data_IF_653038868304
#
_entry.id   IF_653038868304
#
_cell.length_a   1.000
_cell.length_b   1.000
_cell.length_c   1.000
_cell.angle_alpha   90.00
_cell.angle_beta   90.00
_cell.angle_gamma   90.00
#
_symmetry.space_group_name_H-M   'P 1'
#
loop_
_entity.id
_entity.type
_entity.pdbx_description
1 polymer ?
#
# COMPACT_ATOMS: atom_id res chain seq x y z
N UNK A 1 22.44 -7.37 -15.41
CA UNK A 1 21.45 -7.57 -15.07
C UNK A 1 21.18 -6.25 -14.89
N UNK A 2 20.13 -5.38 -15.02
CA UNK A 2 19.75 -3.87 -13.79
C UNK A 2 18.80 -4.37 -12.77
N UNK A 3 18.94 -4.16 -11.79
CA UNK A 3 18.64 -4.84 -10.18
C UNK A 3 17.10 -4.87 -10.38
N UNK A 4 16.74 -5.45 -9.52
CA UNK A 4 15.19 -5.70 -9.53
C UNK A 4 14.69 -4.74 -8.97
N UNK A 5 13.69 -3.71 -9.35
CA UNK A 5 13.08 -2.78 -8.87
C UNK A 5 12.28 -3.08 -7.50
N UNK A 6 12.43 -2.91 -6.34
CA UNK A 6 11.67 -2.95 -5.22
C UNK A 6 10.14 -2.78 -5.59
N UNK A 7 9.06 -2.87 -4.70
CA UNK A 7 7.83 -2.94 -4.76
C UNK A 7 7.63 -0.80 -4.94
N UNK A 8 8.59 -0.03 -3.81
CA UNK A 8 8.05 1.17 -3.40
C UNK A 8 8.61 2.20 -5.15
N UNK A 9 9.81 1.38 -5.70
CA UNK A 9 10.16 1.56 -6.55
C UNK A 9 9.24 1.90 -7.83
N UNK A 10 8.65 0.99 -7.95
CA UNK A 10 7.86 0.22 -9.26
C UNK A 10 6.19 1.16 -9.07
N UNK A 11 5.81 1.60 -7.62
CA UNK A 11 4.61 2.54 -7.02
C UNK A 11 5.31 3.90 -7.62
N UNK A 12 6.62 4.04 -7.49
CA UNK A 12 7.14 5.98 -7.66
C UNK A 12 7.02 5.93 -9.01
N UNK A 13 7.59 4.88 -10.35
CA UNK A 13 7.69 4.51 -11.49
C UNK A 13 5.75 4.78 -11.72
N UNK A 14 4.86 4.46 -11.19
CA UNK A 14 3.61 4.37 -11.64
C UNK A 14 2.83 5.77 -11.30
N UNK A 15 3.54 6.36 -10.44
CA UNK A 15 3.31 7.80 -9.62
C UNK A 15 3.68 8.89 -10.83
N UNK A 16 5.01 8.53 -11.35
CA UNK A 16 5.36 9.29 -12.78
C UNK A 16 4.51 9.29 -13.91
N UNK A 17 4.37 7.88 -14.17
CA UNK A 17 3.07 7.44 -15.44
C UNK A 17 2.02 7.90 -15.34
N UNK A 18 1.28 8.66 -14.11
CA UNK A 18 0.23 9.13 -14.05
C UNK A 18 0.36 10.73 -13.47
N UNK A 19 1.36 11.32 -14.07
CA UNK A 19 1.98 12.48 -13.90
C UNK A 19 1.58 13.06 -12.06
N UNK A 20 1.89 12.19 -11.54
CA UNK A 20 1.76 13.10 -10.16
C UNK A 20 3.37 13.39 -9.26
N UNK A 21 4.19 12.45 -9.84
CA UNK A 21 6.21 12.84 -9.98
C UNK A 21 6.40 13.01 -10.83
N UNK A 22 7.36 13.44 -10.83
CA UNK A 22 9.18 14.02 -11.48
C UNK A 22 9.45 12.72 -11.20
N UNK A 23 10.74 12.61 -12.29
CA UNK A 23 11.80 11.99 -11.93
C UNK A 23 12.88 12.30 -11.08
N UNK A 24 12.93 13.57 -11.12
CA UNK A 24 13.84 14.43 -10.37
C UNK A 24 13.51 14.38 -9.01
N UNK A 25 11.82 13.97 -8.46
CA UNK A 25 11.46 14.16 -7.03
C UNK A 25 12.06 12.84 -6.80
N UNK A 26 11.60 11.54 -7.67
CA UNK A 26 12.20 10.44 -6.92
C UNK A 26 13.84 10.24 -6.80
N UNK A 27 14.39 10.95 -7.68
CA UNK A 27 15.94 10.94 -7.41
C UNK A 27 16.40 11.47 -6.01
N UNK A 28 15.87 12.60 -5.72
CA UNK A 28 16.05 13.03 -4.64
C UNK A 28 15.58 12.40 -3.55
N UNK A 29 14.25 11.93 -3.45
CA UNK A 29 13.56 10.79 -2.72
C UNK A 29 14.43 9.65 -2.79
N UNK A 30 14.77 9.16 -3.35
CA UNK A 30 15.96 8.23 -3.58
C UNK A 30 17.38 8.55 -2.71
N UNK A 31 17.73 9.35 -2.62
CA UNK A 31 18.60 9.84 -2.08
C UNK A 31 18.48 9.91 -0.23
N UNK A 32 17.80 10.94 -0.48
CA UNK A 32 17.25 10.78 1.08
C UNK A 32 17.06 9.32 1.68
N UNK A 33 16.33 8.33 1.51
CA UNK A 33 15.62 7.14 2.09
C UNK A 33 17.45 6.38 1.85
N UNK A 34 17.98 6.83 1.57
CA UNK A 34 19.53 6.03 1.90
C UNK A 34 20.30 7.02 3.20
N UNK A 35 19.96 8.29 2.86
CA UNK A 35 20.19 8.85 4.31
C UNK A 35 19.57 8.64 5.01
N UNK A 36 18.97 8.30 5.49
CA UNK A 36 17.46 8.22 6.56
C UNK A 36 17.25 7.19 7.14
N UNK A 37 16.94 6.06 6.29
CA UNK A 37 16.95 4.63 5.67
C UNK A 37 15.93 4.02 6.29
N UNK A 38 14.66 5.08 5.84
CA UNK A 38 13.11 5.04 5.56
C UNK A 38 12.63 4.49 4.73
N UNK A 39 11.52 4.40 4.09
CA UNK A 39 11.07 3.68 3.05
C UNK A 39 10.41 4.97 1.99
N UNK A 40 10.65 4.62 0.98
CA UNK A 40 10.53 5.47 0.01
C UNK A 40 9.06 6.18 -0.32
N UNK A 41 7.99 5.55 0.17
CA UNK A 41 6.77 5.29 -0.07
C UNK A 41 6.10 6.35 0.87
N UNK A 42 6.68 6.40 2.31
CA UNK A 42 6.46 6.91 3.60
C UNK A 42 7.10 8.56 3.31
N UNK A 43 8.36 9.13 2.70
CA UNK A 43 9.25 9.90 2.45
C UNK A 43 8.24 10.63 1.15
N UNK A 44 7.01 10.05 0.34
CA UNK A 44 6.40 10.91 -0.71
C UNK A 44 5.67 11.40 0.01
N UNK A 45 4.88 10.69 1.03
CA UNK A 45 3.72 11.44 1.62
C UNK A 45 4.06 11.94 2.58
N UNK A 46 5.23 11.99 3.69
CA UNK A 46 6.08 13.13 4.14
C UNK A 46 5.88 14.40 3.71
N UNK A 47 6.59 14.90 2.47
CA UNK A 47 6.62 15.85 1.49
C UNK A 47 5.32 16.31 0.36
N UNK A 48 3.91 15.32 1.60
CA UNK A 48 2.84 15.73 0.55
C UNK A 48 2.81 15.91 -1.25
N UNK A 49 3.56 15.11 -1.71
CA UNK A 49 3.40 15.48 -3.06
C UNK A 49 2.30 14.82 -3.69
N UNK A 50 2.07 13.67 -3.47
CA UNK A 50 0.68 13.28 -3.86
C UNK A 50 0.29 12.64 -2.41
N UNK A 51 -1.16 12.70 -2.98
CA UNK A 51 -2.56 12.37 -1.64
C UNK A 51 -2.16 11.23 -1.21
N UNK A 52 -2.88 11.27 -0.21
CA UNK A 52 -3.16 9.27 0.15
C UNK A 52 -3.74 8.71 -0.49
N UNK A 53 -4.96 9.14 -0.97
CA UNK A 53 -5.96 8.53 -1.83
C UNK A 53 -5.41 7.89 -3.49
N UNK A 54 -4.59 9.35 -3.71
CA UNK A 54 -3.67 8.61 -5.23
C UNK A 54 -2.81 7.91 -5.10
N UNK A 55 -1.72 7.63 -3.64
CA UNK A 55 -0.74 6.79 -3.49
C UNK A 55 -1.76 5.75 -3.27
N UNK A 56 -2.68 5.48 -2.56
CA UNK A 56 -3.27 3.66 -2.25
C UNK A 56 -3.65 3.01 -3.76
N UNK A 57 -4.41 4.60 -4.77
CA UNK A 57 -4.62 3.95 -5.94
C UNK A 57 -3.50 3.21 -6.86
N UNK A 58 -2.52 3.98 -6.60
CA UNK A 58 -1.21 3.63 -7.49
C UNK A 58 -0.68 2.29 -7.00
N UNK A 59 -1.02 2.11 -6.08
CA UNK A 59 -0.18 0.53 -4.80
C UNK A 59 -1.68 -0.19 -5.59
N UNK A 60 -2.55 0.09 -5.19
CA UNK A 60 -3.24 -1.08 -5.94
C UNK A 60 -3.46 -1.78 -7.45
N UNK A 61 -3.14 -0.91 -8.81
CA UNK A 61 -2.33 -0.78 -9.80
C UNK A 61 -1.37 -1.92 -9.44
N UNK A 62 0.00 -1.42 -9.22
CA UNK A 62 1.07 -2.15 -8.99
C UNK A 62 1.24 -3.75 -8.44
N UNK A 63 0.32 -3.38 -7.10
CA UNK A 63 -0.03 -4.69 -6.34
C UNK A 63 -0.98 -5.72 -6.74
N UNK A 64 -1.83 -5.08 -7.74
CA UNK A 64 -2.96 -5.72 -8.43
C UNK A 64 -4.11 -5.97 -7.11
N UNK A 65 -4.30 -5.47 -6.57
CA UNK A 65 -4.76 -5.25 -5.27
C UNK A 65 -6.03 -3.88 -5.27
N UNK A 66 -7.02 -4.14 -5.69
CA UNK A 66 -7.67 -2.52 -5.36
C UNK A 66 -8.12 -2.30 -3.84
N UNK A 67 -7.99 -1.17 -4.28
CA UNK A 67 -7.67 -0.27 -3.13
C UNK A 67 -9.56 -0.29 -2.35
N UNK A 68 -10.02 -0.47 -1.36
CA UNK A 68 -11.37 -0.70 -0.68
C UNK A 68 -11.09 0.20 0.94
N UNK A 69 -12.75 0.94 0.46
CA UNK A 69 -13.19 1.79 0.97
C UNK A 69 -13.82 0.88 2.48
N UNK A 70 -13.41 0.92 3.85
CA UNK A 70 -14.13 0.07 5.05
C UNK A 70 -15.11 0.42 5.37
N UNK A 71 -15.15 1.93 5.72
CA UNK A 71 -16.37 2.63 5.75
C UNK A 71 -17.80 2.10 5.31
N UNK A 72 -17.44 1.81 4.20
CA UNK A 72 -18.60 1.44 3.04
C UNK A 72 -19.14 -0.03 3.37
N UNK A 73 -18.60 -0.77 3.53
CA UNK A 73 -18.78 -2.13 3.89
C UNK A 73 -19.46 -2.66 4.92
N UNK A 74 -20.52 -3.74 4.74
CA UNK A 74 -20.86 -4.04 5.99
C UNK A 74 -19.89 -5.71 5.96
N UNK A 75 -19.27 -6.05 7.08
CA UNK A 75 -18.94 -7.07 7.41
C UNK A 75 -19.55 -7.92 8.22
N UNK A 76 -19.93 -9.59 7.72
CA UNK A 76 -20.83 -10.71 8.39
C UNK A 76 -19.74 -10.88 9.75
N UNK A 77 -20.62 -10.96 10.67
CA UNK A 77 -20.38 -11.07 12.27
C UNK A 77 -19.56 -12.29 12.05
N UNK A 78 -20.00 -13.54 11.34
CA UNK A 78 -18.63 -15.38 10.63
C UNK A 78 -17.62 -14.52 9.89
N UNK A 79 -17.85 -13.55 9.18
CA UNK A 79 -16.28 -13.65 8.73
C UNK A 79 -14.89 -12.48 9.45
N UNK A 80 -15.75 -11.69 10.49
CA UNK A 80 -15.07 -11.23 11.20
C UNK A 80 -14.78 -12.12 12.32
N UNK A 81 -15.20 -12.94 12.61
CA UNK A 81 -14.92 -14.09 13.56
C UNK A 81 -13.46 -14.60 12.89
N UNK A 82 -13.58 -15.21 11.86
CA UNK A 82 -12.72 -15.94 11.09
C UNK A 82 -10.83 -15.41 11.37
N UNK A 83 -10.81 -13.92 11.92
CA UNK A 83 -9.34 -13.58 12.11
C UNK A 83 -9.39 -13.23 13.76
N UNK A 84 -8.96 -13.92 14.38
CA UNK A 84 -8.64 -13.60 16.02
C UNK A 84 -7.82 -11.99 16.26
N UNK A 85 -8.55 -11.29 16.60
CA UNK A 85 -8.57 -9.86 17.50
C UNK A 85 -7.08 -9.39 17.08
N UNK A 86 -6.15 -10.03 18.21
CA UNK A 86 -4.88 -9.73 18.41
C UNK A 86 -3.94 -9.79 16.58
N UNK A 87 -4.58 -10.64 15.80
CA UNK A 87 -3.31 -10.85 14.53
C UNK A 87 -4.37 -9.96 13.78
N UNK A 88 -5.57 -9.29 13.64
CA UNK A 88 -6.25 -8.00 13.46
C UNK A 88 -5.42 -6.98 13.47
N UNK A 89 -4.79 -6.85 14.70
CA UNK A 89 -4.65 -5.23 15.22
C UNK A 89 -2.93 -5.82 14.92
N UNK A 90 -2.45 -6.74 15.44
CA UNK A 90 -0.92 -6.34 14.62
C UNK A 90 -0.51 -6.48 14.07
N UNK A 91 -1.26 -6.81 12.80
CA UNK A 91 -0.94 -6.55 11.28
C UNK A 91 -1.80 -5.84 10.72
N UNK A 92 -2.10 -4.92 11.35
CA UNK A 92 -3.54 -3.72 10.69
C UNK A 92 -3.82 -4.48 9.43
N UNK A 93 -5.16 -5.46 9.78
CA UNK A 93 -5.44 -6.02 8.46
C UNK A 93 -6.78 -6.23 9.06
N UNK A 94 -8.10 -6.35 8.28
CA UNK A 94 -9.03 -6.89 8.74
C UNK A 94 -10.01 -7.59 7.79
N UNK A 95 -10.59 -8.57 8.00
CA UNK A 95 -11.09 -9.62 6.77
C UNK A 95 -12.28 -8.78 6.46
N UNK A 96 -12.52 -9.04 5.05
CA UNK A 96 -13.97 -8.14 4.23
C UNK A 96 -14.81 -9.36 4.00
N UNK A 97 -14.38 -10.51 3.47
CA UNK A 97 -15.46 -11.36 2.67
C UNK A 97 -14.60 -12.48 2.85
N UNK A 98 -15.50 -13.90 3.03
CA UNK A 98 -14.90 -15.29 2.41
C UNK A 98 -16.31 -15.88 1.16
N UNK A 99 -15.13 -15.89 0.16
CA UNK A 99 -15.29 -16.36 -0.93
C UNK A 99 -14.82 -18.46 -1.25
N UNK A 100 -15.91 -19.47 -0.65
CA UNK A 100 -15.01 -20.52 -0.86
C UNK A 100 -14.02 -20.72 0.23
N UNK A 101 -13.00 -20.96 0.16
CA UNK A 101 -11.67 -21.46 0.72
C UNK A 101 -10.70 -20.20 0.66
N UNK A 102 -10.97 -19.20 0.33
CA UNK A 102 -10.66 -17.76 0.33
C UNK A 102 -10.96 -16.86 0.99
N UNK A 103 -9.95 -15.87 1.96
CA UNK A 103 -10.23 -14.64 2.57
C UNK A 103 -9.72 -13.64 2.31
N UNK A 104 -10.64 -12.79 1.82
CA UNK A 104 -10.26 -11.64 1.72
C UNK A 104 -10.21 -11.14 2.75
N UNK A 105 -8.83 -9.76 2.62
CA UNK A 105 -8.72 -9.11 3.97
C UNK A 105 -7.79 -7.71 3.60
N UNK A 106 -8.35 -7.03 4.01
CA UNK A 106 -7.82 -5.50 3.79
C UNK A 106 -6.93 -4.98 4.87
N UNK A 107 -5.74 -4.45 3.93
CA UNK A 107 -4.15 -4.54 4.59
C UNK A 107 -4.49 -2.46 4.76
N UNK A 108 -3.51 -2.05 6.18
CA UNK A 108 -3.45 -0.80 6.18
C UNK A 108 -2.26 -0.35 5.58
N UNK A 109 -0.94 -1.22 5.21
CA UNK A 109 -0.05 -1.56 4.35
C UNK A 109 0.35 -3.04 3.85
N UNK A 110 0.02 -3.24 2.34
CA UNK A 110 0.52 -4.39 1.75
C UNK A 110 1.32 -4.71 1.88
N UNK A 111 2.38 -3.84 1.78
CA UNK A 111 4.02 -3.89 1.74
C UNK A 111 4.78 -4.53 3.46
N UNK A 112 3.84 -4.36 3.90
CA UNK A 112 4.26 -4.88 5.25
C UNK A 112 3.76 -6.28 5.62
N UNK A 113 4.75 -7.04 5.25
CA UNK A 113 5.08 -8.50 5.65
C UNK A 113 6.14 -9.15 6.20
#
# INVERSE_FOLDING_TARGET
MPPVKSFGERIADALVEDGLLTRQQIEELLEQQKKAGTRLLKLILEKSYVSEVDMVVSMGRVLNTPPVNISRISIAPEVAGLLPREVALNHKVVPVSRLDNKLYLAMADPLNV
#
